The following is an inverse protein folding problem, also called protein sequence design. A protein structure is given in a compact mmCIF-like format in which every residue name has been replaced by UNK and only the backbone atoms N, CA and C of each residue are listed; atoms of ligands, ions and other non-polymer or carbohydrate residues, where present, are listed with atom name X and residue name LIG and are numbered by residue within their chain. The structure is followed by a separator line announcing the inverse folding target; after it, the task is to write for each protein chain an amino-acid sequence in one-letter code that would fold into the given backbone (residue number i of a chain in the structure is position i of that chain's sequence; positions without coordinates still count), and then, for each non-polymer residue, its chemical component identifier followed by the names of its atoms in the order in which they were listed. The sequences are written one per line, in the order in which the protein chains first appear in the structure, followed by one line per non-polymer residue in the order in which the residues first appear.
data_IF_206992382851
#
_entry.id   IF_206992382851
#
_cell.length_a   1.000
_cell.length_b   1.000
_cell.length_c   1.000
_cell.angle_alpha   90.00
_cell.angle_beta   90.00
_cell.angle_gamma   90.00
#
_symmetry.space_group_name_H-M   'P 1'
#
loop_
_entity.id
_entity.type
_entity.pdbx_description
1 polymer ?
#
# COMPACT_ATOMS: atom_id res chain seq x y z
N UNK A 1 42.01 34.68 -1.14
CA UNK A 1 40.93 34.96 -2.47
C UNK A 1 39.52 35.00 -2.36
N UNK A 2 38.53 35.65 -2.05
CA UNK A 2 37.25 36.12 -1.82
C UNK A 2 36.81 36.67 -3.64
N UNK A 3 35.28 36.01 -3.81
CA UNK A 3 35.16 36.80 -5.11
C UNK A 3 33.54 37.03 -4.97
N UNK A 4 33.50 38.23 -5.07
CA UNK A 4 32.82 38.90 -4.59
C UNK A 4 32.09 39.52 -5.86
N UNK A 5 30.38 39.73 -5.41
CA UNK A 5 29.37 40.55 -6.30
C UNK A 5 29.07 40.72 -7.68
N UNK A 6 28.14 40.09 -8.21
CA UNK A 6 27.36 41.58 -8.25
C UNK A 6 26.27 41.26 -9.16
N UNK A 7 24.70 41.41 -8.29
CA UNK A 7 23.45 41.58 -8.42
C UNK A 7 23.31 42.41 -9.91
N UNK A 8 22.78 41.71 -10.69
CA UNK A 8 22.46 42.67 -12.19
C UNK A 8 21.29 43.24 -11.82
N UNK A 9 21.08 44.34 -12.19
CA UNK A 9 19.64 45.50 -12.68
C UNK A 9 19.01 44.67 -12.64
N UNK A 10 17.79 45.35 -12.22
CA UNK A 10 16.39 45.63 -13.00
C UNK A 10 16.22 46.47 -14.35
N UNK A 11 15.81 45.96 -15.34
CA UNK A 11 16.01 46.87 -16.32
C UNK A 11 14.25 47.50 -16.75
N UNK A 12 13.94 48.48 -16.13
CA UNK A 12 12.73 49.45 -16.47
C UNK A 12 12.93 49.53 -17.92
N UNK A 13 12.14 48.91 -18.74
CA UNK A 13 11.97 48.91 -20.19
C UNK A 13 10.85 50.02 -20.31
N UNK A 14 11.07 51.05 -21.34
CA UNK A 14 10.13 51.66 -22.01
C UNK A 14 8.48 51.45 -21.89
N UNK A 15 7.83 51.24 -21.72
CA UNK A 15 5.88 51.12 -22.04
C UNK A 15 5.68 52.07 -23.25
N UNK A 16 6.10 51.49 -24.50
CA UNK A 16 5.43 52.16 -25.48
C UNK A 16 3.87 51.53 -25.58
N UNK A 17 3.14 52.60 -26.46
CA UNK A 17 1.85 52.84 -26.49
C UNK A 17 1.14 51.06 -26.56
N UNK A 18 1.80 50.47 -27.12
CA UNK A 18 1.62 48.97 -27.26
C UNK A 18 1.58 48.27 -26.63
N UNK A 19 2.32 48.51 -25.18
CA UNK A 19 2.52 47.79 -23.96
C UNK A 19 1.09 47.74 -23.39
N UNK A 20 0.79 49.28 -23.40
CA UNK A 20 -0.53 49.26 -22.39
C UNK A 20 -1.73 48.40 -22.98
N UNK A 21 -1.93 48.54 -24.45
CA UNK A 21 -3.07 47.29 -25.07
C UNK A 21 -2.69 45.85 -24.75
N UNK A 22 -1.47 46.01 -24.64
CA UNK A 22 -1.15 44.54 -24.19
C UNK A 22 -1.66 44.11 -22.89
N UNK A 23 -1.00 44.63 -21.92
CA UNK A 23 -2.00 44.97 -20.65
C UNK A 23 -2.92 44.50 -20.18
N UNK A 24 -3.84 45.64 -20.87
CA UNK A 24 -5.12 45.12 -21.17
C UNK A 24 -6.09 43.91 -21.51
N UNK A 25 -5.63 43.48 -22.96
CA UNK A 25 -6.16 42.12 -23.39
C UNK A 25 -5.86 41.19 -22.66
N UNK A 26 -4.80 41.02 -21.87
CA UNK A 26 -3.97 40.07 -20.89
C UNK A 26 -5.51 40.49 -19.79
N UNK A 27 -5.29 41.47 -19.33
CA UNK A 27 -6.53 41.63 -17.80
C UNK A 27 -7.71 40.96 -18.33
N UNK A 28 -8.32 41.40 -19.59
CA UNK A 28 -9.39 40.32 -20.12
C UNK A 28 -9.60 39.57 -20.18
N UNK A 29 -8.38 38.93 -20.72
CA UNK A 29 -8.65 37.44 -20.71
C UNK A 29 -8.46 36.84 -19.59
N UNK A 30 -7.72 37.62 -18.81
CA UNK A 30 -7.89 36.70 -17.39
C UNK A 30 -8.68 36.62 -16.32
N UNK A 31 -9.66 37.86 -16.85
CA UNK A 31 -11.09 37.84 -15.79
C UNK A 31 -11.95 37.17 -16.66
N UNK A 32 -12.14 36.87 -17.76
CA UNK A 32 -13.23 35.97 -18.98
C UNK A 32 -12.50 34.98 -18.39
N UNK A 33 -11.06 34.11 -18.00
CA UNK A 33 -11.07 32.73 -17.61
C UNK A 33 -11.36 32.62 -16.71
N UNK A 34 -11.48 33.70 -15.50
CA UNK A 34 -12.16 33.50 -13.85
C UNK A 34 -13.95 32.93 -14.23
N UNK A 35 -14.41 34.55 -14.46
CA UNK A 35 -15.87 34.12 -14.96
C UNK A 35 -16.34 32.60 -15.73
N UNK A 36 -15.76 31.94 -17.00
CA UNK A 36 -15.60 31.04 -16.84
C UNK A 36 -15.36 29.59 -16.17
N UNK A 37 -14.52 29.76 -14.94
CA UNK A 37 -14.38 28.73 -13.85
C UNK A 37 -15.60 29.02 -12.94
N UNK A 38 -16.16 29.72 -12.58
CA UNK A 38 -17.27 29.76 -11.71
C UNK A 38 -18.19 29.32 -12.21
N UNK A 39 -18.44 29.40 -13.61
CA UNK A 39 -19.73 28.74 -14.26
C UNK A 39 -19.82 27.44 -14.30
N UNK A 40 -18.64 26.78 -14.35
CA UNK A 40 -18.95 25.00 -14.03
C UNK A 40 -19.96 24.89 -13.20
N UNK A 41 -20.33 24.16 -13.56
CA UNK A 41 -21.92 23.33 -11.99
C UNK A 41 -20.95 22.86 -11.41
N UNK A 42 -21.29 22.59 -10.31
CA UNK A 42 -20.53 21.64 -9.21
C UNK A 42 -20.87 20.70 -9.34
N UNK A 43 -20.11 19.47 -9.28
CA UNK A 43 -20.33 18.43 -9.28
C UNK A 43 -21.53 17.50 -8.09
N UNK A 44 -22.16 16.95 -8.90
CA UNK A 44 -23.62 16.96 -7.92
C UNK A 44 -22.89 15.80 -6.74
N UNK A 45 -23.10 15.99 -5.79
CA UNK A 45 -23.24 15.52 -4.74
C UNK A 45 -24.33 14.12 -4.32
N UNK A 46 -24.11 13.44 -5.13
CA UNK A 46 -24.77 12.20 -5.26
C UNK A 46 -24.65 11.55 -3.71
N UNK A 47 -25.21 11.68 -3.32
CA UNK A 47 -25.63 11.32 -1.52
C UNK A 47 -25.43 9.84 -1.75
N UNK A 48 -24.96 8.81 -1.09
CA UNK A 48 -24.99 7.57 -0.82
C UNK A 48 -26.49 6.94 0.14
N UNK A 49 -27.23 7.15 -1.09
CA UNK A 49 -28.37 6.65 -0.17
C UNK A 49 -28.02 4.94 -0.04
N UNK A 50 -27.67 4.72 1.23
CA UNK A 50 -27.38 3.74 1.61
C UNK A 50 -28.96 2.63 1.73
N UNK A 51 -29.00 2.01 0.75
CA UNK A 51 -30.08 0.62 0.29
C UNK A 51 -29.58 -0.35 0.12
N UNK A 52 -29.66 -0.88 0.79
CA UNK A 52 -29.11 -2.43 0.62
C UNK A 52 -29.36 -3.24 2.09
N UNK A 53 -30.97 -4.18 2.29
CA UNK A 53 -30.88 -5.33 3.19
C UNK A 53 -30.62 -6.28 2.28
N UNK A 54 -29.63 -6.84 2.54
CA UNK A 54 -29.37 -7.83 1.61
C UNK A 54 -29.51 -9.18 2.70
N UNK A 55 -30.28 -10.10 2.79
CA UNK A 55 -30.82 -10.89 3.60
C UNK A 55 -29.69 -12.40 2.79
N UNK A 56 -29.33 -13.00 4.11
CA UNK A 56 -27.99 -13.66 4.03
C UNK A 56 -28.54 -15.12 4.11
N UNK A 57 -29.46 -15.50 3.06
CA UNK A 57 -30.03 -17.00 2.93
C UNK A 57 -30.11 -17.72 1.33
N UNK A 58 -29.00 -17.76 0.93
CA UNK A 58 -28.81 -18.22 -0.37
C UNK A 58 -27.42 -18.65 -0.60
N UNK A 59 -26.83 -19.10 0.60
CA UNK A 59 -25.64 -20.26 0.32
C UNK A 59 -25.72 -21.58 1.00
N UNK A 60 -27.01 -22.70 0.57
CA UNK A 60 -26.72 -23.71 1.01
C UNK A 60 -27.59 -24.40 0.31
N UNK A 61 -26.64 -25.20 -1.62
CA UNK A 61 -27.33 -25.79 -2.11
C UNK A 61 -25.83 -26.02 -3.04
N UNK A 62 -24.77 -26.44 -2.36
CA UNK A 62 -23.76 -27.74 -3.28
C UNK A 62 -23.36 -28.31 -2.36
N UNK A 63 -23.81 -29.26 -1.01
CA UNK A 63 -23.53 -30.51 -1.02
C UNK A 63 -23.57 -31.76 -1.82
N UNK A 64 -22.77 -32.00 -2.54
CA UNK A 64 -22.91 -33.21 -3.33
C UNK A 64 -23.82 -34.39 -3.07
N UNK A 65 -24.31 -34.33 -3.91
CA UNK A 65 -24.49 -35.92 -4.29
C UNK A 65 -24.01 -36.71 -4.81
N UNK A 66 -24.30 -37.66 -3.19
CA UNK A 66 -24.03 -39.91 -3.24
C UNK A 66 -24.51 -39.99 -1.99
N UNK A 67 -25.56 -40.60 -2.00
CA UNK A 67 -25.80 -41.66 -0.66
C UNK A 67 -26.75 -42.37 -1.24
N UNK A 68 -26.97 -43.61 -1.95
CA UNK A 68 -27.73 -44.62 -2.55
C UNK A 68 -26.71 -45.97 -2.28
N UNK A 69 -27.53 -46.99 -1.80
CA UNK A 69 -26.88 -47.94 -0.51
C UNK A 69 -26.71 -49.24 -1.22
N UNK A 70 -25.54 -49.90 -0.59
CA UNK A 70 -25.95 -51.58 -0.13
C UNK A 70 -25.25 -52.73 -0.05
N UNK A 71 -24.71 -53.09 1.50
CA UNK A 71 -23.31 -53.82 1.96
C UNK A 71 -23.10 -55.25 1.35
N UNK A 72 -22.27 -55.84 2.26
CA UNK A 72 -21.69 -57.05 2.89
C UNK A 72 -20.25 -57.28 2.81
N UNK A 73 -19.68 -56.96 4.10
CA UNK A 73 -18.41 -58.09 4.62
C UNK A 73 -17.78 -58.89 3.77
N UNK A 74 -16.75 -59.18 4.75
CA UNK A 74 -15.23 -58.64 5.13
C UNK A 74 -14.35 -59.03 4.80
N UNK A 75 -13.25 -58.25 4.88
CA UNK A 75 -11.67 -58.76 5.16
C UNK A 75 -11.63 -59.53 6.66
N UNK A 76 -10.19 -59.98 6.65
CA UNK A 76 -9.61 -60.66 7.37
C UNK A 76 -8.73 -60.35 8.24
N UNK A 77 -8.57 -60.54 9.29
CA UNK A 77 -7.73 -61.26 10.65
C UNK A 77 -6.75 -59.64 10.94
N UNK A 78 -6.89 -59.81 12.12
CA UNK A 78 -5.70 -59.45 13.61
C UNK A 78 -6.30 -59.89 14.40
N UNK A 79 -5.63 -60.68 14.72
CA UNK A 79 -5.96 -61.16 16.43
C UNK A 79 -4.90 -60.47 17.37
N UNK A 80 -4.56 -60.32 18.50
CA UNK A 80 -5.84 -60.48 19.74
C UNK A 80 -4.96 -59.63 21.00
N UNK A 81 -4.97 -59.20 22.12
CA UNK A 81 -4.72 -58.96 23.56
C UNK A 81 -3.74 -58.34 24.14
N UNK A 82 -3.78 -57.19 24.50
CA UNK A 82 -3.50 -56.96 26.39
C UNK A 82 -2.59 -58.38 26.97
N UNK A 83 -1.73 -57.69 27.50
CA UNK A 83 -1.55 -57.59 28.76
C UNK A 83 0.44 -58.36 29.09
N UNK A 84 0.58 -57.58 30.90
CA UNK A 84 1.50 -57.94 31.48
C UNK A 84 3.09 -57.24 31.49
N UNK A 85 3.16 -56.60 32.62
CA UNK A 85 4.37 -56.37 33.16
C UNK A 85 5.10 -57.20 33.52
N UNK A 86 6.49 -56.84 34.44
CA UNK A 86 6.92 -55.85 34.92
C UNK A 86 8.31 -55.37 35.12
N UNK A 87 8.71 -54.09 35.38
CA UNK A 87 9.80 -53.61 36.59
C UNK A 87 11.23 -53.72 36.15
N UNK A 88 12.40 -53.14 36.37
CA UNK A 88 12.87 -52.25 36.90
C UNK A 88 13.49 -51.17 36.95
N UNK A 89 12.74 -50.51 37.53
CA UNK A 89 14.58 -49.15 38.34
C UNK A 89 14.47 -48.10 37.83
N UNK A 90 14.07 -46.78 38.21
CA UNK A 90 14.58 -45.61 39.18
C UNK A 90 15.99 -45.04 38.09
N UNK A 91 15.73 -43.71 38.49
CA UNK A 91 15.89 -42.72 38.72
C UNK A 91 14.91 -41.14 39.25
N UNK A 92 14.79 -40.64 40.42
CA UNK A 92 14.34 -39.77 40.62
C UNK A 92 15.20 -38.93 39.76
N UNK A 93 14.07 -37.42 39.27
CA UNK A 93 13.99 -35.89 39.89
C UNK A 93 12.57 -35.12 39.30
N UNK A 94 11.86 -34.78 40.05
CA UNK A 94 10.71 -33.79 40.09
C UNK A 94 10.99 -32.45 39.56
N UNK A 95 10.43 -31.75 39.32
CA UNK A 95 9.85 -30.89 38.11
C UNK A 95 10.42 -29.41 37.46
N UNK A 96 11.07 -29.36 36.57
CA UNK A 96 11.39 -28.28 35.70
C UNK A 96 10.36 -27.76 35.50
N UNK A 97 9.45 -26.80 36.28
CA UNK A 97 8.42 -25.84 35.37
C UNK A 97 9.40 -24.79 34.54
N UNK A 98 9.04 -25.27 33.27
CA UNK A 98 9.15 -24.24 31.82
C UNK A 98 8.60 -22.94 32.41
N UNK A 99 8.84 -22.12 32.82
CA UNK A 99 8.91 -20.54 33.12
C UNK A 99 7.98 -20.31 31.30
N UNK A 100 7.06 -20.27 30.93
CA UNK A 100 6.67 -19.63 29.94
C UNK A 100 7.33 -18.21 30.11
N UNK A 101 8.31 -17.59 29.24
CA UNK A 101 8.38 -16.33 28.99
C UNK A 101 7.47 -15.87 28.42
N UNK A 102 6.95 -15.05 28.95
CA UNK A 102 5.95 -14.07 28.78
C UNK A 102 6.05 -13.57 27.24
N UNK A 103 5.86 -13.60 26.10
CA UNK A 103 6.67 -12.21 24.85
C UNK A 103 6.40 -11.14 26.21
N UNK A 104 7.65 -10.17 25.70
CA UNK A 104 7.17 -8.93 26.19
C UNK A 104 5.68 -8.06 25.53
N UNK A 105 4.93 -7.82 26.75
CA UNK A 105 3.95 -7.26 26.76
C UNK A 105 4.35 -6.07 25.67
N UNK A 106 4.19 -6.12 24.41
CA UNK A 106 4.23 -4.61 24.03
C UNK A 106 2.80 -3.74 24.24
N UNK A 107 3.75 -3.18 25.69
CA UNK A 107 2.77 -1.86 25.70
C UNK A 107 2.53 -1.26 24.72
N UNK A 108 1.01 -1.39 24.54
CA UNK A 108 0.27 -0.33 23.49
C UNK A 108 1.00 -0.11 22.39
N UNK A 109 1.89 -0.98 21.72
CA UNK A 109 3.24 -0.32 21.20
C UNK A 109 2.39 0.22 19.77
N UNK A 110 3.02 1.53 19.46
CA UNK A 110 1.99 2.26 17.92
C UNK A 110 2.60 2.12 17.25
N UNK A 111 1.38 1.49 15.95
CA UNK A 111 1.73 0.83 15.05
C UNK A 111 2.80 1.75 14.10
N UNK A 112 3.76 0.67 13.65
CA UNK A 112 4.89 1.48 12.63
C UNK A 112 4.06 2.35 11.46
N UNK A 113 3.04 1.98 10.85
CA UNK A 113 2.45 2.22 10.29
C UNK A 113 1.20 3.89 10.39
N UNK A 114 1.36 4.60 11.37
CA UNK A 114 0.64 5.48 11.98
C UNK A 114 0.72 6.56 11.71
N UNK A 115 1.88 6.98 11.30
CA UNK A 115 2.32 8.29 10.67
C UNK A 115 3.30 7.76 9.42
N UNK A 116 3.04 6.78 9.41
CA UNK A 116 4.21 6.53 8.16
C UNK A 116 3.57 6.52 6.68
N UNK A 117 3.97 7.56 5.82
CA UNK A 117 3.16 7.50 4.42
C UNK A 117 3.88 8.25 3.28
N UNK A 118 3.01 7.81 1.82
CA UNK A 118 3.71 8.18 0.89
C UNK A 118 3.35 9.92 0.51
N UNK A 119 4.20 10.25 0.24
CA UNK A 119 4.01 11.91 0.30
C UNK A 119 3.78 12.40 -1.12
N UNK A 120 4.80 11.48 -1.90
CA UNK A 120 4.37 11.72 -3.39
C UNK A 120 4.66 10.99 -3.99
N UNK A 121 4.55 10.30 -5.21
CA UNK A 121 4.57 9.15 -6.28
C UNK A 121 4.06 9.45 -7.31
N UNK A 122 4.84 8.89 -8.20
CA UNK A 122 5.23 8.62 -9.78
C UNK A 122 5.08 7.32 -10.33
N UNK A 123 5.02 6.82 -11.40
CA UNK A 123 5.64 5.91 -12.00
C UNK A 123 5.42 6.30 -13.25
N UNK A 124 6.22 5.53 -14.37
CA UNK A 124 6.64 5.20 -15.59
C UNK A 124 7.23 3.65 -16.49
N UNK A 125 6.51 3.46 -17.22
CA UNK A 125 7.07 2.08 -17.86
C UNK A 125 8.38 2.33 -18.25
N UNK A 126 9.07 1.58 -18.41
CA UNK A 126 10.65 1.05 -18.93
C UNK A 126 10.55 -0.26 -19.72
N UNK A 127 11.77 -0.86 -20.49
CA UNK A 127 11.82 -1.63 -21.33
C UNK A 127 10.62 -2.64 -21.63
N UNK A 128 10.17 -2.21 -22.98
CA UNK A 128 9.30 -2.70 -23.87
C UNK A 128 8.07 -2.06 -23.57
N UNK A 129 7.69 -1.43 -22.31
CA UNK A 129 6.57 -0.99 -21.79
C UNK A 129 6.13 -2.05 -20.22
N UNK A 130 6.69 -3.18 -20.40
CA UNK A 130 6.44 -4.04 -19.23
C UNK A 130 7.27 -3.64 -17.77
N UNK A 131 7.90 -3.37 -17.49
CA UNK A 131 9.07 -2.61 -16.39
C UNK A 131 8.25 -1.35 -15.41
N UNK A 132 8.25 -1.43 -14.21
CA UNK A 132 7.22 -0.31 -13.59
C UNK A 132 8.56 -0.05 -12.85
N UNK A 133 8.82 1.42 -12.95
CA UNK A 133 9.78 2.34 -12.44
C UNK A 133 9.00 3.08 -11.61
N UNK A 134 9.10 3.45 -10.31
CA UNK A 134 8.50 4.11 -9.59
C UNK A 134 9.20 5.27 -8.35
N UNK A 135 8.91 6.23 -8.74
CA UNK A 135 9.69 7.34 -7.81
C UNK A 135 8.91 7.91 -7.11
N UNK A 136 9.22 7.78 -5.29
CA UNK A 136 7.76 7.85 -4.17
C UNK A 136 8.73 8.60 -3.02
N UNK A 137 8.09 9.58 -2.30
CA UNK A 137 9.12 10.14 -1.55
C UNK A 137 7.91 9.23 -0.01
N UNK A 138 8.68 8.38 0.93
CA UNK A 138 7.76 8.28 1.87
C UNK A 138 8.10 9.42 3.03
N UNK A 139 6.93 9.76 3.74
CA UNK A 139 7.47 10.90 5.03
C UNK A 139 6.73 9.92 6.08
N UNK A 140 8.22 9.51 7.13
CA UNK A 140 8.09 9.14 8.14
C UNK A 140 7.60 10.46 9.53
N UNK A 141 6.14 10.42 9.99
CA UNK A 141 6.03 11.42 10.77
C UNK A 141 6.00 11.11 12.27
N UNK A 142 6.46 9.83 12.26
CA UNK A 142 6.17 9.04 13.84
C UNK A 142 8.06 9.75 14.69
N UNK A 143 7.96 9.21 16.03
CA UNK A 143 8.79 9.80 17.14
C UNK A 143 9.81 8.60 16.88
N UNK A 144 9.99 7.62 16.42
CA UNK A 144 10.85 6.55 15.74
C UNK A 144 11.13 6.30 14.75
N UNK A 145 12.49 5.96 14.20
CA UNK A 145 12.94 5.50 13.04
C UNK A 145 12.19 4.00 12.16
N UNK A 146 11.58 3.74 11.07
CA UNK A 146 11.15 2.79 10.63
C UNK A 146 12.06 2.18 10.24
N UNK A 147 12.05 0.61 9.48
CA UNK A 147 12.64 -0.22 8.17
C UNK A 147 11.94 -1.45 8.22
N UNK A 148 12.50 -1.85 6.80
CA UNK A 148 11.72 -2.89 6.33
C UNK A 148 10.32 -2.74 6.10
N UNK A 149 10.12 -1.48 4.97
CA UNK A 149 9.13 -0.85 4.42
C UNK A 149 8.33 -1.57 3.41
N UNK A 150 7.28 -2.67 3.18
CA UNK A 150 6.43 -3.34 2.26
C UNK A 150 5.58 -2.10 1.29
N UNK A 151 5.97 -1.81 0.20
CA UNK A 151 4.97 -1.21 -0.33
C UNK A 151 4.20 -2.16 -1.22
N UNK A 152 3.05 -2.17 -1.70
CA UNK A 152 2.27 -2.41 -2.64
C UNK A 152 1.75 -1.64 -3.44
N UNK A 153 1.73 -1.52 -4.89
CA UNK A 153 1.59 -1.21 -6.31
C UNK A 153 0.71 -1.67 -6.76
N UNK A 154 -0.85 -0.98 -7.35
CA UNK A 154 -2.00 -1.71 -8.26
C UNK A 154 -1.81 -0.87 -9.22
N UNK A 155 -1.22 -1.55 -10.66
CA UNK A 155 -1.69 -0.96 -12.12
C UNK A 155 -3.11 -1.03 -11.97
N UNK A 156 -3.77 -0.24 -12.86
CA UNK A 156 -4.90 0.03 -13.21
C UNK A 156 -4.96 0.12 -14.61
N UNK A 157 -5.51 -0.49 -15.84
CA UNK A 157 -5.92 0.42 -17.16
C UNK A 157 -7.13 1.69 -16.95
N UNK A 158 -6.98 2.21 -18.06
CA UNK A 158 -7.92 3.57 -18.60
C UNK A 158 -8.69 3.39 -17.59
N UNK A 159 -9.81 2.44 -17.82
CA UNK A 159 -11.24 2.23 -17.46
C UNK A 159 -11.23 2.17 -15.53
N UNK A 160 -9.96 2.06 -15.29
CA UNK A 160 -10.45 1.34 -13.76
C UNK A 160 -10.46 0.15 -13.42
N UNK A 161 -10.12 -0.76 -14.42
CA UNK A 161 -9.94 -2.62 -14.23
C UNK A 161 -8.37 -2.43 -13.59
N UNK A 162 -8.62 -3.26 -12.87
CA UNK A 162 -7.31 -3.77 -12.27
C UNK A 162 -6.44 -4.20 -12.92
N UNK A 163 -5.14 -4.63 -13.12
CA UNK A 163 -4.26 -5.80 -14.14
C UNK A 163 -3.29 -6.71 -13.38
N UNK A 164 -2.19 -5.69 -12.39
CA UNK A 164 -1.54 -6.28 -11.75
C UNK A 164 -0.96 -5.47 -10.30
N UNK A 165 -1.11 -6.39 -9.84
CA UNK A 165 -0.30 -5.76 -8.24
C UNK A 165 1.16 -6.34 -8.08
N UNK A 166 2.11 -5.22 -7.62
CA UNK A 166 3.18 -6.39 -7.25
C UNK A 166 3.81 -5.66 -5.79
N UNK A 167 4.03 -6.08 -4.99
CA UNK A 167 4.79 -5.71 -4.24
C UNK A 167 6.34 -5.31 -3.58
N UNK A 168 6.98 -4.49 -2.84
CA UNK A 168 8.49 -4.48 -3.02
C UNK A 168 8.83 -4.09 -1.05
N UNK A 169 9.82 -4.90 -1.40
CA UNK A 169 10.65 -4.81 -0.03
C UNK A 169 11.84 -3.41 -0.05
N UNK A 170 11.42 -2.38 0.66
CA UNK A 170 12.56 -1.31 1.07
C UNK A 170 13.49 -1.97 1.85
N UNK A 171 14.70 -2.19 2.29
CA UNK A 171 15.01 -2.51 3.77
C UNK A 171 15.87 -1.16 4.18
N UNK A 172 15.78 -0.06 3.75
CA UNK A 172 16.20 1.32 3.99
C UNK A 172 15.54 1.46 5.20
N UNK A 173 16.46 2.37 5.98
CA UNK A 173 15.83 2.90 7.43
C UNK A 173 15.44 4.27 7.10
N UNK A 174 14.37 4.96 7.52
CA UNK A 174 14.07 6.17 7.52
C UNK A 174 13.76 7.02 8.66
N UNK A 175 14.68 7.93 9.61
CA UNK A 175 14.48 8.46 10.50
C UNK A 175 13.26 9.16 11.06
N UNK A 176 13.27 9.05 12.11
CA UNK A 176 12.15 9.87 12.70
C UNK A 176 11.72 11.45 12.03
N UNK A 177 10.08 11.38 12.21
CA UNK A 177 9.99 13.10 11.66
C UNK A 177 11.28 13.21 10.18
N UNK A 178 11.24 12.70 9.16
CA UNK A 178 11.82 12.65 8.23
C UNK A 178 11.64 12.14 7.67
N UNK A 179 12.23 12.25 5.62
CA UNK A 179 11.23 12.17 4.28
C UNK A 179 12.54 11.45 3.80
N UNK A 180 12.26 10.46 3.17
CA UNK A 180 13.33 9.79 1.62
C UNK A 180 12.38 9.42 0.70
N UNK A 181 13.41 9.88 -0.27
CA UNK A 181 13.07 9.71 -1.80
C UNK A 181 13.35 8.64 -2.52
N UNK A 182 13.10 7.55 -3.02
CA UNK A 182 13.47 6.31 -3.74
C UNK A 182 13.16 6.71 -5.26
N UNK A 183 14.29 6.72 -5.98
CA UNK A 183 13.94 7.28 -7.62
C UNK A 183 13.75 6.25 -8.26
N UNK A 184 12.87 5.90 -9.33
CA UNK A 184 12.93 5.30 -10.33
C UNK A 184 13.35 3.46 -10.09
N UNK A 185 12.85 2.91 -8.67
CA UNK A 185 12.96 1.91 -7.94
C UNK A 185 11.74 0.72 -8.95
N UNK A 186 12.89 0.23 -9.13
CA UNK A 186 12.14 -1.19 -10.35
C UNK A 186 11.03 -2.18 -9.23
N UNK A 187 10.21 -1.87 -9.12
CA UNK A 187 8.62 -2.67 -8.62
C UNK A 187 8.89 -4.00 -9.12
N UNK A 188 8.79 -4.33 -10.27
CA UNK A 188 8.07 -5.40 -11.39
C UNK A 188 8.04 -5.33 -12.81
N UNK A 189 7.64 -6.46 -13.14
CA UNK A 189 7.05 -6.37 -14.38
C UNK A 189 5.75 -6.68 -14.30
N UNK A 190 4.76 -5.77 -15.45
CA UNK A 190 3.23 -5.03 -15.41
C UNK A 190 2.67 -4.95 -16.42
N UNK A 191 1.45 -5.51 -16.58
CA UNK A 191 0.82 -5.35 -17.84
C UNK A 191 1.05 -4.24 -18.84
N UNK A 192 1.13 -4.45 -19.98
CA UNK A 192 1.99 -3.31 -20.86
C UNK A 192 0.42 -2.43 -21.12
N UNK A 193 -0.96 -2.78 -20.66
CA UNK A 193 -2.07 -1.75 -21.06
C UNK A 193 -2.18 -1.17 -19.25
N UNK A 194 -1.27 -1.48 -18.80
CA UNK A 194 -1.37 -0.60 -17.04
C UNK A 194 -1.21 1.28 -17.67
N UNK A 195 -1.85 1.77 -17.46
CA UNK A 195 -2.18 3.11 -17.55
C UNK A 195 -1.92 4.45 -16.38
N UNK A 196 -2.35 3.47 -15.11
CA UNK A 196 -2.49 4.41 -14.06
C UNK A 196 -1.22 3.53 -13.16
N UNK A 197 -0.71 4.05 -12.10
CA UNK A 197 -0.64 3.26 -10.72
C UNK A 197 -1.24 3.87 -9.30
N UNK A 198 -0.94 2.93 -8.11
CA UNK A 198 -1.49 3.23 -6.85
C UNK A 198 -0.53 2.64 -5.90
N UNK A 199 0.09 3.38 -4.97
CA UNK A 199 0.84 2.77 -4.18
C UNK A 199 0.50 2.74 -2.70
N UNK A 200 1.09 1.88 -1.91
CA UNK A 200 0.86 2.16 -0.30
C UNK A 200 1.36 1.61 0.17
N UNK A 201 1.75 1.89 1.82
CA UNK A 201 2.74 1.08 2.68
C UNK A 201 1.68 -0.20 3.29
N UNK A 202 1.91 -1.12 3.31
CA UNK A 202 1.51 -2.21 3.35
C UNK A 202 2.24 -3.09 5.03
N UNK A 203 3.51 -3.16 5.28
CA UNK A 203 4.10 -2.93 6.29
C UNK A 203 5.02 -2.72 6.20
N UNK A 204 5.63 -2.07 7.89
CA UNK A 204 7.12 -1.64 8.20
C UNK A 204 7.45 -1.88 9.91
N UNK A 205 8.54 -2.42 9.89
CA UNK A 205 9.24 -2.32 11.18
C UNK A 205 9.55 -1.33 11.61
N UNK A 206 9.70 -0.77 13.42
CA UNK A 206 9.79 0.01 14.04
C UNK A 206 11.41 -0.56 14.52
N UNK A 207 12.47 0.31 14.24
CA UNK A 207 14.14 0.66 14.85
C UNK A 207 14.18 0.71 16.46
#
# INVERSE_FOLDING_TARGET
MQIGLSFQRTAAGRLGQGGFYASLLLSVIAIAGIAAWFMLPEPSDAGDQELWPISPAVIRTAQYTSTEAEPAQPAKAAPTALADEPATVGMATAPQAVEAAKPPEQGAERSPLEKLRIASQSWRRGGLGSKALVTLTLRNANDFAVKDIEIACAFIRRDGSPLTERKRLISDTIAMKSRKTYSRMLIGFVNVNASKAKCSVVTASRV
#
